data_IF_771234826498
#
_entry.id   IF_771234826498
#
_cell.length_a   1.000
_cell.length_b   1.000
_cell.length_c   1.000
_cell.angle_alpha   90.00
_cell.angle_beta   90.00
_cell.angle_gamma   90.00
#
_symmetry.space_group_name_H-M   'P 1'
#
loop_
_entity.id
_entity.type
_entity.pdbx_description
1 polymer ?
#
# COMPACT_ATOMS: atom_id res chain seq x y z
N UNK A 1 -43.21 8.08 35.51
CA UNK A 1 -44.62 7.72 35.16
C UNK A 1 -44.30 6.66 33.57
N UNK A 2 -44.25 5.60 33.54
CA UNK A 2 -44.32 5.12 32.16
C UNK A 2 -45.68 4.59 31.67
N UNK A 3 -45.86 5.56 29.99
CA UNK A 3 -47.27 5.56 29.98
C UNK A 3 -47.32 3.89 28.68
N UNK A 4 -48.45 3.20 28.98
CA UNK A 4 -48.94 2.48 28.47
C UNK A 4 -48.59 2.62 27.01
N UNK A 5 -48.10 1.49 26.24
CA UNK A 5 -47.80 1.39 24.87
C UNK A 5 -49.01 -0.06 24.20
N UNK A 6 -49.76 0.95 23.12
CA UNK A 6 -50.72 0.01 22.48
C UNK A 6 -50.35 -0.71 21.50
N UNK A 7 -50.46 -2.35 21.02
CA UNK A 7 -50.43 -2.80 19.59
C UNK A 7 -51.25 -2.32 18.64
N UNK A 8 -50.58 -2.15 17.63
CA UNK A 8 -51.37 -1.79 16.47
C UNK A 8 -51.11 -2.77 15.15
N UNK A 9 -51.91 -3.42 14.84
CA UNK A 9 -51.63 -3.64 13.40
C UNK A 9 -52.11 -3.69 12.19
N UNK A 10 -51.23 -3.27 11.18
CA UNK A 10 -52.51 -2.23 10.36
C UNK A 10 -52.17 -3.57 8.62
N UNK A 11 -53.11 -3.41 8.18
CA UNK A 11 -52.99 -4.11 7.21
C UNK A 11 -53.43 -2.91 5.51
N UNK A 12 -52.32 -3.75 4.59
CA UNK A 12 -52.27 -2.70 3.29
C UNK A 12 -52.06 -3.75 2.76
N UNK A 13 -52.52 -3.51 1.18
CA UNK A 13 -52.13 -3.75 -0.16
C UNK A 13 -50.46 -3.64 -0.77
N UNK A 14 -50.16 -4.63 -1.01
CA UNK A 14 -48.16 -5.14 -1.27
C UNK A 14 -47.78 -3.76 -1.99
N UNK A 15 -48.95 -3.18 -3.22
CA UNK A 15 -48.35 -2.12 -3.97
C UNK A 15 -48.74 -0.47 -3.45
N UNK A 16 -48.93 -1.07 -1.80
CA UNK A 16 -49.44 0.50 -1.25
C UNK A 16 -48.43 0.42 0.15
N UNK A 17 -47.39 -0.72 0.12
CA UNK A 17 -46.66 -0.88 1.29
C UNK A 17 -45.65 0.13 2.06
N UNK A 18 -44.89 0.78 0.84
CA UNK A 18 -44.15 1.89 0.85
C UNK A 18 -44.78 3.43 1.40
N UNK A 19 -46.08 3.60 0.44
CA UNK A 19 -46.83 4.64 0.95
C UNK A 19 -47.53 4.70 1.71
N UNK A 20 -47.74 3.32 2.96
CA UNK A 20 -48.42 3.47 4.06
C UNK A 20 -47.20 3.44 4.96
N UNK A 21 -46.02 3.13 5.36
CA UNK A 21 -44.31 3.34 5.32
C UNK A 21 -44.00 4.60 5.58
N UNK A 22 -44.36 5.57 4.65
CA UNK A 22 -44.12 7.00 4.39
C UNK A 22 -44.86 7.73 5.36
N UNK A 23 -46.14 7.25 5.10
CA UNK A 23 -47.23 8.18 5.95
C UNK A 23 -46.71 7.88 7.38
N UNK A 24 -46.73 6.74 7.95
CA UNK A 24 -46.34 6.07 10.02
C UNK A 24 -45.19 6.45 9.81
N UNK A 25 -44.15 6.86 9.01
CA UNK A 25 -42.73 7.61 9.03
C UNK A 25 -43.04 9.39 9.99
N UNK A 26 -43.41 9.51 8.87
CA UNK A 26 -44.08 11.20 9.01
C UNK A 26 -44.96 11.37 10.27
N UNK A 27 -45.29 10.16 10.30
CA UNK A 27 -46.29 10.53 12.20
C UNK A 27 -45.38 10.19 12.79
N UNK A 28 -44.55 9.50 13.43
CA UNK A 28 -43.51 9.96 13.73
C UNK A 28 -43.91 8.96 15.43
N UNK A 29 -45.28 8.82 15.70
CA UNK A 29 -45.85 8.44 16.93
C UNK A 29 -45.81 6.90 17.06
N UNK A 30 -45.51 5.92 16.52
CA UNK A 30 -45.59 4.67 16.51
C UNK A 30 -43.99 3.47 16.02
N UNK A 31 -43.81 2.78 17.18
CA UNK A 31 -42.70 1.91 16.29
C UNK A 31 -42.77 1.11 15.58
N UNK A 32 -42.58 1.36 14.71
CA UNK A 32 -42.76 0.52 13.37
C UNK A 32 -41.51 -1.26 13.63
N UNK A 33 -42.42 -2.38 14.07
CA UNK A 33 -41.53 -3.59 14.32
C UNK A 33 -42.01 -4.71 13.37
N UNK A 34 -40.71 -4.83 11.93
CA UNK A 34 -40.94 -5.81 11.04
C UNK A 34 -41.08 -7.06 11.38
N UNK A 35 -42.51 -7.58 10.78
CA UNK A 35 -42.51 -9.16 11.17
C UNK A 35 -41.79 -10.46 10.76
N UNK A 36 -41.12 -9.79 9.43
CA UNK A 36 -39.81 -10.51 9.32
C UNK A 36 -39.01 -9.70 9.00
N UNK A 37 -37.26 -10.10 9.05
CA UNK A 37 -36.09 -9.23 8.88
C UNK A 37 -35.99 -8.67 7.60
N UNK A 38 -36.28 -7.36 7.86
CA UNK A 38 -36.36 -6.63 6.69
C UNK A 38 -35.18 -6.86 5.64
N UNK A 39 -35.66 -7.37 4.11
CA UNK A 39 -34.10 -7.86 3.05
C UNK A 39 -34.62 -6.77 1.53
N UNK A 40 -34.09 -6.90 0.75
CA UNK A 40 -33.94 -6.26 0.01
C UNK A 40 -32.65 -5.35 -0.86
N UNK A 41 -32.39 -5.37 -1.92
CA UNK A 41 -30.93 -4.67 -3.03
C UNK A 41 -30.92 -3.55 -2.62
N UNK A 42 -32.22 -2.58 -2.12
CA UNK A 42 -31.79 -1.22 -2.09
C UNK A 42 -31.55 -1.07 -0.46
N UNK A 43 -32.22 -2.27 0.51
CA UNK A 43 -31.41 -2.03 2.08
C UNK A 43 -29.71 -2.10 2.01
N UNK A 44 -29.49 -3.37 1.28
CA UNK A 44 -27.88 -3.37 1.35
C UNK A 44 -27.05 -2.05 1.17
N UNK A 45 -27.76 -1.81 -0.87
CA UNK A 45 -27.22 -0.01 -1.02
C UNK A 45 -27.16 0.50 0.06
N UNK A 46 -28.06 1.00 0.44
CA UNK A 46 -28.28 1.93 1.99
C UNK A 46 -27.12 2.27 2.81
N UNK A 47 -27.41 0.13 3.47
CA UNK A 47 -26.05 -0.15 4.34
C UNK A 47 -24.82 -0.09 3.79
N UNK A 48 -24.17 -0.41 2.77
CA UNK A 48 -23.37 -0.21 1.77
C UNK A 48 -22.58 1.64 2.11
N UNK A 49 -23.55 2.08 1.82
CA UNK A 49 -23.59 3.78 1.45
C UNK A 49 -22.69 4.02 2.77
N UNK A 50 -23.64 3.87 3.79
CA UNK A 50 -23.74 4.51 5.42
C UNK A 50 -22.16 3.80 6.18
N UNK A 51 -21.45 2.69 5.44
CA UNK A 51 -20.63 2.22 5.55
C UNK A 51 -19.83 2.45 5.24
N UNK A 52 -19.72 3.26 3.70
CA UNK A 52 -18.67 3.57 2.95
C UNK A 52 -18.25 5.41 3.79
N UNK A 53 -19.39 5.88 4.30
CA UNK A 53 -19.55 7.49 4.47
C UNK A 53 -18.96 7.01 5.81
N UNK A 54 -19.37 6.36 6.69
CA UNK A 54 -18.78 6.09 8.53
C UNK A 54 -17.13 6.15 8.13
N UNK A 55 -16.77 5.54 7.39
CA UNK A 55 -15.42 5.01 7.00
C UNK A 55 -14.69 6.28 6.65
N UNK A 56 -15.30 7.10 5.73
CA UNK A 56 -14.75 8.39 4.96
C UNK A 56 -14.89 9.54 6.13
N UNK A 57 -15.82 9.63 7.12
CA UNK A 57 -15.67 10.46 8.27
C UNK A 57 -14.78 9.96 9.49
N UNK A 58 -14.17 9.12 9.46
CA UNK A 58 -13.56 8.46 10.41
C UNK A 58 -12.03 8.83 10.03
N UNK A 59 -11.68 8.57 8.47
CA UNK A 59 -10.73 8.87 7.70
C UNK A 59 -9.97 10.67 8.17
N UNK A 60 -11.16 11.22 7.74
CA UNK A 60 -11.30 12.73 7.46
C UNK A 60 -11.10 12.85 9.56
N UNK A 61 -11.89 12.79 10.29
CA UNK A 61 -11.35 12.86 11.92
C UNK A 61 -9.96 12.81 11.88
N UNK A 62 -9.49 11.62 11.29
CA UNK A 62 -7.84 11.34 12.19
C UNK A 62 -7.30 12.35 11.45
N UNK A 63 -6.91 12.49 10.38
CA UNK A 63 -6.48 13.59 9.40
C UNK A 63 -6.33 15.05 10.17
N UNK A 64 -7.75 15.37 10.33
CA UNK A 64 -7.58 17.04 10.99
C UNK A 64 -7.23 16.80 12.83
N UNK A 65 -7.33 15.44 13.14
CA UNK A 65 -6.58 15.42 14.44
C UNK A 65 -4.92 15.26 14.25
N UNK A 66 -4.65 14.77 13.61
CA UNK A 66 -3.44 15.13 13.30
C UNK A 66 -2.68 16.22 12.70
N UNK A 67 -3.44 17.10 12.49
CA UNK A 67 -3.27 18.36 12.05
C UNK A 67 -2.84 19.23 12.80
N UNK A 68 -1.44 20.14 13.31
CA UNK A 68 -1.03 21.24 13.87
C UNK A 68 -2.29 21.95 13.99
N UNK A 69 -2.62 23.06 15.17
CA UNK A 69 -3.18 24.26 15.26
C UNK A 69 -2.97 25.28 14.11
N UNK A 70 -1.51 25.34 13.87
CA UNK A 70 -0.90 26.39 12.25
C UNK A 70 -1.74 25.55 11.16
N UNK A 71 -1.11 24.83 10.98
CA UNK A 71 -1.96 24.17 9.87
C UNK A 71 -3.54 24.21 9.43
N UNK A 72 -4.37 24.11 10.79
CA UNK A 72 -5.69 24.28 10.95
C UNK A 72 -6.05 25.77 10.45
N UNK A 73 -5.32 26.29 11.06
CA UNK A 73 -5.03 27.97 10.61
C UNK A 73 -4.68 28.54 9.35
N UNK A 74 -3.73 27.99 8.51
CA UNK A 74 -3.38 27.95 7.66
C UNK A 74 -4.18 27.51 6.27
N UNK A 75 -4.80 26.57 6.84
CA UNK A 75 -5.96 25.89 5.60
C UNK A 75 -6.71 26.55 4.76
N UNK A 76 -6.31 27.14 3.48
CA UNK A 76 -7.51 27.91 2.62
C UNK A 76 -9.32 27.54 3.36
N UNK A 77 -9.55 28.98 4.33
CA UNK A 77 -10.89 28.79 4.22
C UNK A 77 -11.67 29.09 2.75
N UNK A 78 -11.73 28.07 2.64
CA UNK A 78 -12.52 28.36 0.90
C UNK A 78 -13.86 28.27 1.12
N UNK A 79 -13.82 30.21 1.27
CA UNK A 79 -15.38 30.73 1.62
C UNK A 79 -16.04 31.00 0.68
N UNK A 80 -15.87 30.24 -0.75
CA UNK A 80 -16.27 30.42 -2.35
C UNK A 80 -16.25 29.17 -3.04
N UNK A 81 -16.31 28.14 -2.26
CA UNK A 81 -16.86 27.09 -3.21
C UNK A 81 -18.07 26.56 -2.35
N UNK A 82 -19.41 27.28 -2.19
CA UNK A 82 -20.71 26.73 -1.82
C UNK A 82 -21.11 26.06 -2.93
N UNK A 83 -20.55 25.23 -3.62
CA UNK A 83 -21.38 24.65 -4.42
C UNK A 83 -21.13 22.80 -3.53
N UNK A 84 -22.72 22.77 -3.05
CA UNK A 84 -22.56 21.36 -2.26
C UNK A 84 -22.38 20.34 -3.28
N UNK A 85 -20.09 20.03 -2.76
CA UNK A 85 -20.29 18.80 -3.83
C UNK A 85 -20.55 17.44 -3.13
N UNK A 86 -21.50 17.20 -4.17
CA UNK A 86 -22.22 16.19 -3.62
C UNK A 86 -21.30 14.88 -2.33
N UNK A 87 -22.41 14.37 -1.57
CA UNK A 87 -21.65 13.70 -0.50
C UNK A 87 -21.42 12.62 -0.52
N UNK A 88 -21.59 12.35 -2.16
CA UNK A 88 -21.31 10.96 -2.91
C UNK A 88 -20.11 11.15 -3.28
N UNK A 89 -19.13 12.09 -3.64
CA UNK A 89 -17.81 12.65 -4.74
C UNK A 89 -16.83 12.90 -3.55
N UNK A 90 -17.36 13.58 -2.09
CA UNK A 90 -16.41 13.60 -1.02
C UNK A 90 -15.86 12.44 -0.88
N UNK A 91 -17.14 11.34 -0.71
CA UNK A 91 -16.60 9.91 -0.28
C UNK A 91 -15.75 9.32 -0.70
N UNK A 92 -16.22 9.06 -2.18
CA UNK A 92 -15.06 8.78 -3.43
C UNK A 92 -13.72 9.01 -3.31
N UNK A 93 -13.61 10.33 -3.31
CA UNK A 93 -12.67 11.44 -3.49
C UNK A 93 -11.36 10.75 -2.16
N UNK A 94 -12.44 10.84 -0.76
CA UNK A 94 -11.69 10.37 0.28
C UNK A 94 -11.34 8.87 -0.03
N UNK A 95 -11.81 7.71 -0.24
CA UNK A 95 -11.25 6.20 0.00
C UNK A 95 -10.16 6.74 -1.40
N UNK A 96 -10.64 6.67 -2.83
CA UNK A 96 -9.22 6.95 -3.86
C UNK A 96 -8.23 8.00 -3.59
N UNK A 97 -8.32 9.05 -2.52
CA UNK A 97 -6.89 9.63 -2.27
C UNK A 97 -6.01 8.32 -0.71
N UNK A 98 -7.03 7.81 0.01
CA UNK A 98 -6.49 6.65 0.58
C UNK A 98 -5.88 5.55 0.51
N UNK A 99 -6.30 5.40 -0.74
CA UNK A 99 -5.86 4.22 -1.58
C UNK A 99 -4.56 4.62 -2.63
N UNK A 100 -4.62 5.90 -3.05
CA UNK A 100 -3.24 6.14 -3.58
C UNK A 100 -2.55 6.49 -2.54
N UNK A 101 -2.30 6.73 -1.36
CA UNK A 101 -1.67 6.72 0.28
C UNK A 101 -1.23 5.72 0.34
N UNK A 102 -1.84 4.76 0.47
CA UNK A 102 -1.34 3.24 0.85
C UNK A 102 -0.69 2.80 -0.02
N UNK A 103 -1.11 2.62 -1.56
CA UNK A 103 -0.02 2.06 -2.99
C UNK A 103 0.90 3.50 -3.17
N UNK A 104 1.47 4.29 -2.76
CA UNK A 104 2.53 5.00 -2.38
C UNK A 104 3.09 5.07 -1.40
N UNK A 105 2.79 4.48 -0.21
CA UNK A 105 3.56 3.84 0.99
C UNK A 105 4.01 2.39 0.60
N UNK A 106 3.34 1.89 -0.27
CA UNK A 106 3.88 0.26 -0.32
C UNK A 106 4.89 0.27 -1.56
N UNK A 107 4.66 1.16 -2.71
CA UNK A 107 5.79 1.20 -3.48
C UNK A 107 6.74 1.71 -2.51
N UNK A 108 6.79 2.84 -1.77
CA UNK A 108 8.22 3.30 -1.01
C UNK A 108 9.07 2.64 -0.09
N UNK A 109 7.87 1.42 0.89
CA UNK A 109 8.79 0.50 1.29
C UNK A 109 8.97 -0.36 0.70
N UNK A 110 8.48 -0.58 -0.66
CA UNK A 110 9.24 -1.87 -1.41
C UNK A 110 10.52 -1.09 -1.83
N UNK A 111 10.67 0.51 -2.25
CA UNK A 111 11.88 0.73 -3.05
C UNK A 111 13.16 0.85 -1.73
N UNK A 112 12.55 1.23 -0.17
CA UNK A 112 13.61 1.34 0.76
C UNK A 112 14.32 -0.38 1.24
N UNK A 113 13.42 -1.01 1.15
CA UNK A 113 13.54 -2.45 0.83
C UNK A 113 14.68 -3.08 -0.02
N UNK A 114 14.77 -2.84 -1.44
CA UNK A 114 15.48 -2.65 -2.35
C UNK A 114 17.05 -1.92 -2.08
N UNK A 115 16.73 -0.91 -2.23
CA UNK A 115 18.01 -0.18 -1.04
C UNK A 115 18.77 -0.28 -0.35
N UNK A 116 18.42 -0.85 0.64
CA UNK A 116 18.75 -1.96 2.16
C UNK A 116 19.14 -2.99 1.69
N UNK A 117 19.02 -3.75 0.56
CA UNK A 117 19.19 -5.25 -0.22
C UNK A 117 20.61 -4.70 -0.77
N UNK A 118 20.57 -3.94 -1.32
CA UNK A 118 21.55 -3.14 -2.05
C UNK A 118 22.75 -2.32 -1.21
N UNK A 119 22.75 -2.47 -0.56
CA UNK A 119 23.50 -1.53 0.81
C UNK A 119 24.70 -2.29 0.44
N UNK A 120 26.11 -1.99 0.75
CA UNK A 120 27.21 -2.59 0.23
C UNK A 120 27.79 -3.33 -1.30
N UNK A 121 26.58 -3.58 -2.36
CA UNK A 121 26.77 -3.72 -3.32
C UNK A 121 27.47 -2.25 -3.90
N UNK A 122 27.25 -1.14 -3.90
CA UNK A 122 27.77 0.15 -4.35
C UNK A 122 26.74 0.35 -5.75
N UNK A 123 26.62 1.28 -6.29
CA UNK A 123 26.46 1.96 -6.99
C UNK A 123 26.51 1.43 -8.82
N UNK A 124 25.48 0.57 -9.02
CA UNK A 124 25.97 -0.18 -10.32
C UNK A 124 25.12 -0.01 -11.36
N UNK A 125 24.59 -0.40 -12.92
CA UNK A 125 23.90 -0.73 -13.75
C UNK A 125 23.63 -1.67 -13.55
N UNK A 126 22.55 -2.48 -13.40
CA UNK A 126 22.68 -4.10 -13.84
C UNK A 126 22.21 -4.31 -15.40
N UNK A 127 21.76 -3.55 -16.28
CA UNK A 127 22.42 -3.42 -17.73
C UNK A 127 23.69 -3.86 -18.25
N UNK A 128 24.81 -3.32 -17.17
CA UNK A 128 26.13 -3.60 -18.11
C UNK A 128 26.03 -5.15 -17.51
N UNK A 129 25.55 -5.46 -16.54
CA UNK A 129 25.77 -7.02 -16.38
C UNK A 129 25.20 -8.34 -17.62
N UNK A 130 23.77 -7.53 -17.65
CA UNK A 130 23.26 -8.31 -19.06
C UNK A 130 24.35 -8.18 -20.29
N UNK A 131 25.12 -6.70 -20.59
CA UNK A 131 25.79 -6.69 -21.78
C UNK A 131 27.12 -7.65 -21.57
N UNK A 132 27.73 -7.97 -20.51
CA UNK A 132 28.74 -9.25 -20.44
C UNK A 132 28.47 -10.32 -20.36
N UNK A 133 27.29 -10.65 -19.59
CA UNK A 133 26.78 -11.78 -20.30
C UNK A 133 26.43 -11.82 -22.00
N UNK A 134 25.81 -11.31 -22.99
CA UNK A 134 25.79 -11.15 -24.51
C UNK A 134 27.53 -11.63 -24.68
N UNK A 135 28.50 -10.87 -24.60
CA UNK A 135 29.81 -10.88 -24.87
C UNK A 135 30.51 -11.93 -23.90
N UNK A 136 29.81 -12.77 -23.60
CA UNK A 136 30.50 -14.06 -22.93
C UNK A 136 30.56 -14.43 -21.62
N UNK A 137 30.86 -13.16 -20.59
CA UNK A 137 31.18 -12.78 -19.74
C UNK A 137 30.25 -13.25 -18.42
N UNK A 138 29.79 -14.03 -18.04
CA UNK A 138 29.24 -14.28 -16.83
C UNK A 138 29.00 -13.29 -15.23
N UNK A 139 28.63 -12.50 -15.23
CA UNK A 139 28.79 -12.23 -13.44
C UNK A 139 27.68 -12.78 -12.89
N UNK A 140 28.00 -13.37 -11.77
CA UNK A 140 27.22 -13.59 -10.67
C UNK A 140 27.54 -12.76 -9.19
N UNK A 141 26.20 -12.57 -8.62
CA UNK A 141 26.64 -11.81 -7.40
C UNK A 141 26.52 -13.06 -6.56
N UNK A 142 26.76 -13.05 -5.22
CA UNK A 142 26.79 -13.73 -4.08
C UNK A 142 27.01 -13.12 -2.87
N UNK A 143 26.10 -13.01 -1.77
CA UNK A 143 26.35 -12.68 -0.35
C UNK A 143 27.22 -13.90 0.15
N UNK A 144 27.60 -13.58 1.41
CA UNK A 144 28.35 -14.52 2.70
C UNK A 144 28.09 -13.57 3.95
N UNK A 145 27.89 -14.59 5.02
CA UNK A 145 28.42 -14.04 6.45
C UNK A 145 29.40 -13.37 6.66
N UNK A 146 30.01 -12.56 7.55
CA UNK A 146 31.16 -11.54 7.53
C UNK A 146 31.98 -12.34 8.33
N UNK A 147 33.22 -12.29 7.67
CA UNK A 147 34.21 -13.25 8.29
C UNK A 147 34.14 -14.84 7.53
N UNK A 148 33.13 -14.50 6.18
CA UNK A 148 33.77 -15.73 5.41
C UNK A 148 34.70 -15.91 4.99
N UNK A 149 35.69 -16.35 4.47
CA UNK A 149 36.71 -15.99 3.41
C UNK A 149 36.00 -17.54 2.27
N UNK A 150 35.84 -16.61 1.16
CA UNK A 150 35.66 -17.47 -0.18
C UNK A 150 36.87 -17.58 -0.96
N UNK A 151 37.45 -18.75 -1.77
CA UNK A 151 37.86 -18.60 -3.09
C UNK A 151 37.27 -19.25 -4.32
N UNK A 152 38.11 -18.52 -5.21
CA UNK A 152 37.31 -17.99 -7.13
C UNK A 152 37.65 -19.40 -7.20
N UNK A 153 37.07 -20.12 -7.83
CA UNK A 153 37.17 -21.47 -8.65
C UNK A 153 38.03 -21.46 -9.94
N UNK A 154 38.61 -22.36 -10.12
CA UNK A 154 39.48 -22.69 -11.30
C UNK A 154 38.87 -22.18 -12.64
N UNK A 155 39.50 -20.79 -12.94
CA UNK A 155 38.90 -20.15 -14.30
C UNK A 155 38.08 -19.10 -14.10
N UNK A 156 37.55 -18.75 -12.58
CA UNK A 156 36.45 -17.68 -12.00
C UNK A 156 37.49 -16.75 -11.01
N UNK A 157 37.11 -15.20 -11.61
CA UNK A 157 37.58 -14.42 -10.72
C UNK A 157 36.35 -14.01 -9.46
N UNK A 158 37.04 -13.91 -7.91
CA UNK A 158 35.96 -13.46 -7.08
C UNK A 158 36.11 -12.10 -6.94
N UNK A 159 35.95 -11.38 -6.79
CA UNK A 159 36.32 -9.86 -6.50
C UNK A 159 35.16 -9.43 -5.63
N UNK A 160 35.44 -9.07 -4.21
CA UNK A 160 34.73 -8.95 -2.96
C UNK A 160 34.60 -7.22 -3.80
N UNK A 161 32.82 -7.06 -3.00
CA UNK A 161 32.48 -5.79 -3.49
C UNK A 161 32.31 -4.54 -2.50
N UNK A 162 31.58 -5.16 -1.29
CA UNK A 162 31.97 -4.48 0.26
C UNK A 162 30.82 -5.32 1.16
N UNK A 163 30.78 -4.56 2.07
CA UNK A 163 29.63 -5.50 3.13
C UNK A 163 28.35 -4.28 3.47
N UNK A 164 27.36 -4.97 3.95
CA UNK A 164 26.38 -4.13 5.09
C UNK A 164 26.42 -4.27 6.59
N UNK A 165 25.71 -3.36 6.76
CA UNK A 165 25.74 -2.96 8.44
C UNK A 165 24.65 -3.89 9.33
N UNK A 166 23.99 -5.16 8.37
CA UNK A 166 23.49 -6.37 8.63
C UNK A 166 24.83 -7.68 8.73
N UNK A 167 26.16 -7.36 8.63
CA UNK A 167 27.43 -8.28 8.62
C UNK A 167 27.27 -9.35 7.49
N UNK A 168 26.78 -8.41 5.90
CA UNK A 168 26.35 -9.61 5.33
C UNK A 168 27.85 -9.04 4.97
N UNK A 169 28.77 -10.14 3.47
CA UNK A 169 29.57 -9.49 2.51
C UNK A 169 29.34 -9.91 1.15
N UNK A 170 29.41 -9.02 0.28
CA UNK A 170 29.17 -9.32 -1.03
C UNK A 170 30.42 -9.42 -1.99
N UNK A 171 30.32 -10.15 -2.48
CA UNK A 171 31.36 -10.73 -3.88
C UNK A 171 30.50 -10.81 -4.87
N UNK A 172 31.21 -10.38 -6.24
CA UNK A 172 30.51 -10.73 -7.84
C UNK A 172 32.03 -11.98 -8.01
N UNK A 173 31.01 -13.24 -8.40
CA UNK A 173 32.15 -14.40 -9.26
C UNK A 173 32.18 -13.80 -10.93
N UNK A 174 33.09 -13.68 -11.56
CA UNK A 174 33.14 -13.29 -12.40
C UNK A 174 34.09 -15.03 -13.16
N UNK A 175 33.57 -14.95 -14.64
CA UNK A 175 34.38 -15.84 -15.89
C UNK A 175 33.76 -16.25 -16.68
N UNK A 176 34.58 -16.59 -18.03
CA UNK A 176 33.95 -17.03 -19.20
C UNK A 176 33.51 -18.16 -18.87
N UNK A 177 32.42 -17.91 -20.13
CA UNK A 177 31.16 -19.16 -19.84
C UNK A 177 29.66 -19.04 -18.82
N UNK A 178 28.89 -20.01 -18.95
CA UNK A 178 27.95 -20.57 -17.91
C UNK A 178 28.30 -21.04 -16.81
N UNK A 179 28.01 -20.22 -15.53
CA UNK A 179 28.11 -21.14 -14.84
C UNK A 179 27.21 -21.21 -13.76
N UNK A 180 26.17 -23.00 -13.20
CA UNK A 180 25.95 -23.02 -12.24
C UNK A 180 26.33 -23.19 -10.62
N UNK A 181 25.80 -22.40 -9.92
CA UNK A 181 26.27 -22.19 -8.40
C UNK A 181 25.50 -23.45 -7.82
N UNK A 182 24.71 -24.17 -8.47
CA UNK A 182 24.45 -25.22 -7.48
C UNK A 182 25.33 -26.53 -7.34
N UNK A 183 25.84 -26.14 -5.77
CA UNK A 183 26.43 -27.45 -5.40
C UNK A 183 28.10 -27.00 -5.34
N UNK A 184 28.29 -25.61 -5.87
CA UNK A 184 29.74 -25.04 -6.00
C UNK A 184 30.08 -24.94 -4.35
N UNK A 185 31.53 -25.56 -4.28
CA UNK A 185 32.02 -25.22 -2.62
C UNK A 185 32.84 -23.91 -2.66
N UNK A 186 32.53 -23.22 -2.27
CA UNK A 186 33.56 -21.62 -2.50
C UNK A 186 34.49 -21.70 -1.12
N UNK A 187 34.10 -22.68 -0.44
CA UNK A 187 35.11 -22.85 1.18
C UNK A 187 34.02 -21.96 2.09
N UNK A 188 33.11 -22.10 1.53
CA UNK A 188 32.19 -21.36 2.95
C UNK A 188 30.69 -21.43 2.30
N UNK A 189 29.65 -21.04 3.36
CA UNK A 189 28.09 -20.73 3.23
C UNK A 189 28.10 -19.16 2.30
N UNK A 190 27.21 -19.52 1.13
CA UNK A 190 26.91 -18.24 0.27
C UNK A 190 25.52 -18.58 -0.18
N UNK A 191 24.77 -17.71 -0.58
CA UNK A 191 23.37 -17.32 -1.07
C UNK A 191 23.77 -16.73 -2.56
N UNK A 192 23.03 -16.81 -3.74
CA UNK A 192 23.17 -16.61 -4.44
C UNK A 192 22.05 -14.72 -4.53
N UNK A 193 22.38 -13.84 -5.07
CA UNK A 193 22.16 -12.31 -4.80
C UNK A 193 21.52 -12.11 -6.34
N UNK A 194 20.41 -11.88 -6.10
CA UNK A 194 19.38 -11.43 -7.62
C UNK A 194 19.75 -10.14 -7.85
N UNK A 195 20.03 -10.14 -9.42
CA UNK A 195 20.59 -9.04 -10.04
C UNK A 195 19.20 -8.04 -9.86
N UNK A 196 19.55 -6.64 -9.11
CA UNK A 196 18.00 -5.99 -8.88
C UNK A 196 18.11 -4.91 -10.47
N UNK A 197 16.78 -4.96 -10.85
CA UNK A 197 15.65 -4.52 -12.32
C UNK A 197 16.30 -2.82 -12.22
N UNK A 198 16.78 -2.16 -11.70
CA UNK A 198 17.48 -0.58 -11.73
C UNK A 198 18.81 -0.37 -10.79
N UNK A 199 19.14 0.21 -11.03
CA UNK A 199 20.91 1.10 -9.80
C UNK A 199 19.90 1.48 -8.70
N UNK A 200 21.07 1.49 -7.50
CA UNK A 200 20.97 2.23 -6.47
C UNK A 200 20.55 3.44 -6.49
N UNK A 201 21.42 4.71 -7.30
CA UNK A 201 20.75 5.78 -7.48
C UNK A 201 19.24 5.85 -8.09
N UNK A 202 19.29 5.33 -9.00
CA UNK A 202 17.51 5.23 -9.61
C UNK A 202 16.32 4.96 -8.26
N UNK A 203 17.03 4.06 -7.58
CA UNK A 203 15.95 3.78 -6.43
C UNK A 203 15.93 4.83 -5.61
N UNK A 204 16.38 5.27 -5.17
CA UNK A 204 16.88 6.07 -4.25
C UNK A 204 16.56 7.88 -4.85
N UNK A 205 16.02 7.76 -6.28
CA UNK A 205 15.77 9.20 -6.80
C UNK A 205 14.05 8.75 -6.58
N UNK A 206 13.78 7.60 -7.27
CA UNK A 206 12.44 6.48 -7.11
C UNK A 206 11.75 7.11 -5.48
N UNK A 207 12.51 6.54 -4.40
CA UNK A 207 12.25 6.52 -3.07
C UNK A 207 11.89 8.08 -2.42
N UNK A 208 12.92 9.08 -2.98
CA UNK A 208 12.63 10.64 -2.63
C UNK A 208 11.07 11.40 -3.98
N UNK A 209 11.12 10.86 -4.76
CA UNK A 209 9.62 11.27 -5.53
C UNK A 209 8.71 10.68 -4.86
N UNK A 210 8.77 9.49 -4.41
CA UNK A 210 7.43 8.81 -3.91
C UNK A 210 7.45 9.68 -2.55
N UNK A 211 8.53 9.77 -2.03
CA UNK A 211 8.25 10.84 -0.51
C UNK A 211 7.78 12.35 -0.53
N UNK A 212 8.07 12.90 -1.99
CA UNK A 212 7.49 14.27 -2.21
C UNK A 212 5.89 14.26 -2.39
N UNK A 213 5.72 13.12 -2.77
CA UNK A 213 4.43 13.04 -3.66
C UNK A 213 3.59 12.39 -2.67
N UNK A 214 4.07 11.61 -1.52
CA UNK A 214 3.67 11.22 -0.03
C UNK A 214 2.99 12.83 1.02
N UNK A 215 4.20 13.89 0.99
CA UNK A 215 4.08 14.78 1.62
C UNK A 215 3.19 15.98 0.65
N UNK A 216 2.76 15.86 -0.43
CA UNK A 216 1.88 16.71 -1.84
C UNK A 216 0.59 16.52 -1.08
N UNK A 217 0.46 15.21 -0.99
CA UNK A 217 -1.18 14.34 -0.61
C UNK A 217 -1.63 15.03 0.85
#
# INVERSE_FOLDING_TARGET
MIVPMKRLTLLCMEKDVDRVLDAVRDLGTVHVTSVQPPAGDDLEQSRQLLERAQKAQEIISREVDALSEKERQAAPTHQGRTEAADADQIIELVHELTKRQQDAAQLLDGYRFEIERLSGLGDFDPGDIVELGEKGVTVKLIQSPAGTVLSAPAGWQLQALGSNEHGAAFHALIGLGPMDLSGLDLGGPFTEFRLPQLSASQLIELAEQAEKEMGAV
#
